data_IF_204034390092
#
_entry.id   IF_204034390092
#
_cell.length_a   1.000
_cell.length_b   1.000
_cell.length_c   1.000
_cell.angle_alpha   90.00
_cell.angle_beta   90.00
_cell.angle_gamma   90.00
#
_symmetry.space_group_name_H-M   'P 1'
#
loop_
_entity.id
_entity.type
_entity.pdbx_description
1 polymer ?
#
# COMPACT_ATOMS: atom_id res chain seq x y z
N UNK A 1 -12.08 18.18 -2.11
CA UNK A 1 -10.21 17.82 -2.48
C UNK A 1 -9.95 16.68 -1.95
N UNK A 2 -9.80 15.66 -2.60
CA UNK A 2 -9.35 14.34 -2.44
C UNK A 2 -7.61 14.61 -1.51
N UNK A 3 -7.58 13.92 -0.57
CA UNK A 3 -6.15 13.88 0.52
C UNK A 3 -5.68 12.76 -0.14
N UNK A 4 -4.23 12.69 -0.35
CA UNK A 4 -3.15 11.42 0.30
C UNK A 4 -2.81 11.28 1.38
N UNK A 5 -2.80 10.06 1.41
CA UNK A 5 -1.79 9.98 2.69
C UNK A 5 -0.84 8.27 2.32
N UNK A 6 0.11 8.41 3.16
CA UNK A 6 1.42 7.97 3.54
C UNK A 6 1.94 7.13 4.66
N UNK A 7 1.93 5.77 4.30
CA UNK A 7 2.08 4.59 5.84
C UNK A 7 3.27 3.92 6.04
N UNK A 8 4.21 3.88 6.69
CA UNK A 8 5.31 3.68 6.55
C UNK A 8 6.19 3.98 7.78
N UNK A 9 7.35 3.04 8.28
CA UNK A 9 8.16 3.46 8.89
C UNK A 9 9.08 5.05 8.82
N UNK A 10 8.56 5.92 9.43
CA UNK A 10 9.37 7.29 9.51
C UNK A 10 10.54 7.88 8.10
N UNK A 11 11.65 7.00 8.43
CA UNK A 11 12.41 7.50 7.54
C UNK A 11 12.37 6.86 6.30
N UNK A 12 11.39 6.26 5.54
CA UNK A 12 10.78 5.93 4.21
C UNK A 12 10.03 7.10 4.04
N UNK A 13 9.08 7.23 4.56
CA UNK A 13 8.35 8.75 4.28
C UNK A 13 8.15 9.83 4.67
N UNK A 14 8.76 10.19 5.57
CA UNK A 14 9.25 11.57 5.88
C UNK A 14 9.51 13.06 4.88
N UNK A 15 10.30 11.96 3.77
CA UNK A 15 10.47 12.63 2.58
C UNK A 15 8.87 13.04 1.73
N UNK A 16 7.80 12.34 1.89
CA UNK A 16 6.42 12.75 1.22
C UNK A 16 6.21 14.22 1.69
N UNK A 17 6.33 14.46 3.21
CA UNK A 17 5.54 15.82 3.78
C UNK A 17 6.38 16.50 2.71
N UNK A 18 7.30 16.75 2.17
CA UNK A 18 7.77 18.27 1.38
C UNK A 18 6.68 18.41 0.57
N UNK A 19 6.03 17.28 0.12
CA UNK A 19 5.49 17.45 -1.33
C UNK A 19 3.86 17.63 -1.06
N UNK A 20 3.56 18.01 0.51
CA UNK A 20 2.23 18.06 1.07
C UNK A 20 1.10 17.10 0.71
N UNK A 21 1.78 15.59 1.11
CA UNK A 21 0.90 14.29 1.41
C UNK A 21 0.83 14.31 3.02
N UNK A 22 -0.50 13.82 3.40
CA UNK A 22 -0.58 13.53 4.99
C UNK A 22 0.48 12.20 5.15
N UNK A 23 1.77 12.54 5.88
CA UNK A 23 2.46 11.27 6.55
C UNK A 23 1.89 10.88 7.68
N UNK A 24 2.14 9.35 7.95
CA UNK A 24 1.68 8.40 9.14
C UNK A 24 2.80 7.15 9.55
N UNK A 25 3.63 7.78 10.56
CA UNK A 25 4.78 7.08 10.77
C UNK A 25 4.08 5.60 11.40
N UNK A 26 4.15 4.40 10.84
CA UNK A 26 3.65 3.30 11.82
C UNK A 26 5.00 2.23 12.35
N UNK A 27 4.36 1.54 13.09
CA UNK A 27 5.59 0.32 13.66
C UNK A 27 5.27 -0.74 13.97
N UNK A 28 3.44 -0.23 14.63
CA UNK A 28 3.05 -1.64 14.89
C UNK A 28 2.02 -2.06 13.85
N UNK A 29 2.24 -3.68 14.04
CA UNK A 29 0.50 -4.22 12.61
C UNK A 29 -0.62 -3.24 13.48
N UNK A 30 -1.04 -3.94 14.67
CA UNK A 30 -2.17 -3.59 15.14
C UNK A 30 -2.67 -1.73 14.83
N UNK A 31 -1.79 -1.21 15.46
CA UNK A 31 -1.93 0.55 14.94
C UNK A 31 -1.97 0.67 13.38
N UNK A 32 -1.21 0.00 12.74
CA UNK A 32 -0.88 0.41 11.09
C UNK A 32 -2.33 -0.23 10.61
N UNK A 33 -3.19 -1.31 11.07
CA UNK A 33 -4.42 -1.62 10.80
C UNK A 33 -5.59 -0.68 10.96
N UNK A 34 -5.61 0.24 12.26
CA UNK A 34 -6.71 0.34 12.94
C UNK A 34 -6.68 2.38 11.81
N UNK A 35 -5.15 2.31 12.06
CA UNK A 35 -4.76 3.46 11.01
C UNK A 35 -5.48 3.73 9.49
N UNK A 36 -5.00 2.61 8.96
CA UNK A 36 -5.56 2.56 7.49
C UNK A 36 -7.22 2.19 7.33
N UNK A 37 -7.63 1.99 8.42
CA UNK A 37 -9.06 1.40 8.59
C UNK A 37 -9.69 3.18 8.87
N UNK A 38 -9.12 3.96 9.56
CA UNK A 38 -9.40 5.63 9.61
C UNK A 38 -9.00 6.04 8.42
N UNK A 39 -8.37 6.24 7.36
CA UNK A 39 -7.82 6.54 6.64
C UNK A 39 -9.11 6.43 5.59
N UNK A 40 -8.82 5.15 5.58
CA UNK A 40 -10.21 4.53 4.48
C UNK A 40 -11.41 5.14 4.70
N UNK A 41 -12.12 5.50 5.91
CA UNK A 41 -13.58 6.47 5.88
C UNK A 41 -13.14 7.68 5.97
N UNK A 42 -12.30 8.38 5.44
CA UNK A 42 -11.71 9.38 4.94
C UNK A 42 -11.88 10.13 3.81
N UNK A 43 -11.51 11.37 3.89
CA UNK A 43 -11.73 12.23 2.48
C UNK A 43 -10.28 11.37 1.80
N UNK A 44 -9.66 10.44 1.87
CA UNK A 44 -8.56 10.16 1.01
C UNK A 44 -8.80 9.54 0.00
N UNK A 45 -8.36 9.75 -1.56
CA UNK A 45 -8.45 9.00 -2.39
C UNK A 45 -7.04 8.10 -2.98
N UNK A 46 -5.80 8.29 -1.97
CA UNK A 46 -5.08 7.12 -2.44
C UNK A 46 -4.22 7.69 -1.09
N UNK A 47 -3.70 6.09 -0.78
CA UNK A 47 -3.03 5.85 0.75
C UNK A 47 -2.13 4.94 -0.22
N UNK A 48 -0.29 5.23 0.34
CA UNK A 48 0.69 4.97 0.13
C UNK A 48 0.99 4.48 1.06
N UNK A 49 1.17 2.70 1.36
CA UNK A 49 1.75 2.33 2.14
C UNK A 49 2.60 0.96 2.14
N UNK A 50 3.73 1.50 2.71
CA UNK A 50 5.54 0.87 2.82
C UNK A 50 4.82 -1.12 2.59
N UNK A 51 5.58 -1.42 2.02
CA UNK A 51 5.75 -3.17 1.30
C UNK A 51 5.47 -3.46 2.78
N UNK A 52 6.65 -3.13 3.97
CA UNK A 52 6.73 -3.84 5.39
C UNK A 52 5.63 -3.68 6.11
N UNK A 53 4.87 -2.20 5.86
CA UNK A 53 4.14 -2.29 6.50
C UNK A 53 2.53 -2.83 6.37
N UNK A 54 2.66 -3.41 5.30
CA UNK A 54 1.26 -3.58 4.46
C UNK A 54 1.54 -5.48 4.82
N UNK A 55 2.78 -5.77 4.82
CA UNK A 55 3.16 -7.43 4.75
C UNK A 55 2.61 -7.72 6.35
N UNK A 56 2.38 -6.87 7.32
CA UNK A 56 1.92 -6.93 8.21
C UNK A 56 0.41 -6.99 8.50
N UNK A 57 -0.48 -6.51 7.80
CA UNK A 57 -2.22 -6.23 7.92
C UNK A 57 -2.11 -6.38 6.21
N UNK A 58 -2.01 -7.55 5.65
CA UNK A 58 -2.65 -8.02 4.52
C UNK A 58 -3.88 -8.52 4.62
N UNK A 59 -4.61 -9.61 5.66
CA UNK A 59 -5.82 -9.55 5.20
C UNK A 59 -6.43 -8.61 5.60
N UNK A 60 -6.15 -7.46 6.11
CA UNK A 60 -7.13 -5.49 6.24
C UNK A 60 -6.93 -5.39 4.81
N UNK A 61 -5.86 -5.18 4.15
CA UNK A 61 -5.94 -4.90 2.71
C UNK A 61 -6.59 -5.35 2.02
N UNK A 62 -7.28 -7.11 2.09
CA UNK A 62 -8.15 -7.07 0.93
C UNK A 62 -9.57 -6.82 1.12
N UNK A 63 -10.03 -5.58 2.35
CA UNK A 63 -11.31 -5.24 2.15
C UNK A 63 -11.33 -3.95 1.29
N UNK A 64 -10.13 -3.22 1.03
CA UNK A 64 -10.43 -2.23 0.42
C UNK A 64 -10.12 -2.82 -1.48
N UNK A 65 -9.57 -4.24 -1.76
CA UNK A 65 -9.86 -4.49 -3.13
C UNK A 65 -10.88 -4.37 -3.66
N UNK A 66 -11.47 -3.51 -5.13
CA UNK A 66 -12.04 -3.84 -5.94
C UNK A 66 -13.05 -2.24 -5.15
N UNK A 67 -12.47 -1.70 -4.46
CA UNK A 67 -13.35 -0.47 -4.30
C UNK A 67 -12.56 0.60 -4.90
N UNK A 68 -13.80 1.84 -5.63
CA UNK A 68 -12.94 2.58 -6.02
C UNK A 68 -11.79 3.57 -5.28
N UNK A 69 -12.35 4.11 -3.95
CA UNK A 69 -11.53 4.85 -3.11
C UNK A 69 -11.93 4.19 -1.95
N UNK A 70 -10.91 4.27 -0.83
CA UNK A 70 -9.91 5.01 -1.26
C UNK A 70 -8.82 3.54 -2.68
N UNK A 71 -7.14 3.89 -3.13
CA UNK A 71 -6.81 3.34 -3.60
C UNK A 71 -5.43 3.28 -2.94
N UNK A 72 -5.34 1.85 -2.85
CA UNK A 72 -4.72 1.36 -1.74
C UNK A 72 -3.54 1.30 -2.24
N UNK A 73 -2.01 1.63 -2.48
CA UNK A 73 -0.86 1.54 -3.06
C UNK A 73 0.56 1.11 -2.23
N UNK A 74 1.27 0.15 -2.66
CA UNK A 74 2.29 -0.18 -2.06
C UNK A 74 3.35 0.16 -2.64
N UNK A 75 4.13 0.80 -1.91
CA UNK A 75 6.08 1.22 -2.07
C UNK A 75 6.86 1.05 -1.32
N UNK A 76 7.95 0.72 -1.79
CA UNK A 76 9.24 0.44 -1.39
C UNK A 76 9.29 1.14 -0.20
N UNK A 77 10.34 0.61 0.82
CA UNK A 77 11.20 1.27 2.04
C UNK A 77 12.26 1.64 2.15
N UNK A 78 12.87 2.35 2.80
CA UNK A 78 14.54 2.30 3.36
C UNK A 78 15.04 1.24 3.55
N UNK A 79 14.51 -0.05 3.72
CA UNK A 79 14.93 -1.00 3.47
C UNK A 79 14.78 -1.83 2.50
N UNK A 80 14.28 -1.61 1.38
CA UNK A 80 13.82 -2.10 0.44
C UNK A 80 12.38 -2.56 0.24
N UNK A 81 12.60 -3.09 -1.50
CA UNK A 81 11.12 -4.07 -1.21
C UNK A 81 10.84 -5.22 -1.45
N UNK A 82 9.83 -6.19 -0.98
CA UNK A 82 9.36 -7.55 -0.01
C UNK A 82 9.43 -8.42 -2.08
N UNK A 83 8.55 -6.95 -2.48
CA UNK A 83 7.99 -7.84 -3.95
C UNK A 83 6.56 -8.31 -4.09
N UNK A 84 5.83 -7.46 -2.52
CA UNK A 84 4.67 -8.51 -2.54
C UNK A 84 3.57 -7.44 -3.49
N UNK A 85 3.89 -6.15 -4.13
CA UNK A 85 3.19 -5.39 -5.00
C UNK A 85 3.45 -6.16 -6.04
N UNK A 86 4.61 -5.79 -6.80
CA UNK A 86 4.67 -7.04 -8.25
C UNK A 86 4.19 -8.39 -8.28
N UNK A 87 4.24 -9.44 -6.90
CA UNK A 87 3.52 -10.66 -7.03
C UNK A 87 2.33 -10.51 -6.82
N UNK A 88 1.02 -8.97 -6.48
CA UNK A 88 0.19 -8.99 -6.12
C UNK A 88 -0.58 -8.72 -8.27
N UNK A 89 0.89 -8.19 -8.75
CA UNK A 89 -0.08 -7.77 -9.95
C UNK A 89 0.59 -9.25 -11.00
N UNK A 90 1.21 -9.89 -11.01
CA UNK A 90 1.63 -11.63 -11.42
C UNK A 90 0.49 -12.08 -11.27
N UNK A 91 -0.24 -12.23 -9.88
CA UNK A 91 -1.48 -12.83 -9.57
C UNK A 91 -2.37 -12.32 -10.17
N UNK A 92 -2.94 -11.25 -10.38
CA UNK A 92 -3.97 -10.65 -10.79
C UNK A 92 -3.93 -10.79 -12.48
N UNK A 93 -2.66 -10.87 -12.93
CA UNK A 93 -2.23 -11.04 -14.30
C UNK A 93 -2.96 -12.98 -14.85
N UNK A 94 -2.38 -13.42 -13.84
CA UNK A 94 -2.52 -15.16 -13.82
C UNK A 94 -4.20 -15.48 -13.84
N UNK A 95 -4.92 -14.46 -12.87
CA UNK A 95 -5.97 -14.68 -12.31
C UNK A 95 -6.96 -14.52 -13.97
N UNK A 96 -6.57 -13.31 -14.65
CA UNK A 96 -6.98 -12.77 -15.59
C UNK A 96 -7.25 -13.55 -16.75
N UNK A 97 -5.65 -14.08 -17.08
CA UNK A 97 -5.14 -14.23 -18.38
C UNK A 97 -5.21 -15.63 -18.37
N UNK A 98 -5.13 -16.54 -17.05
CA UNK A 98 -4.66 -18.00 -16.74
C UNK A 98 -2.86 -18.07 -17.34
N UNK A 99 -2.50 -17.34 -17.76
CA UNK A 99 -1.19 -17.17 -17.65
C UNK A 99 -0.08 -16.33 -17.07
N UNK A 100 1.02 -15.96 -16.48
CA UNK A 100 2.17 -15.08 -16.33
C UNK A 100 2.40 -14.64 -17.89
N UNK A 101 1.70 -13.88 -18.52
CA UNK A 101 2.37 -12.64 -19.78
C UNK A 101 2.85 -11.97 -19.27
N UNK A 102 3.66 -11.54 -18.36
CA UNK A 102 4.46 -10.13 -18.06
C UNK A 102 5.81 -10.38 -17.21
N UNK A 103 5.83 -11.77 -16.52
CA UNK A 103 7.03 -12.35 -16.14
C UNK A 103 7.90 -13.52 -16.01
N UNK A 104 7.19 -14.39 -17.15
CA UNK A 104 7.41 -15.07 -17.65
C UNK A 104 8.89 -15.68 -18.44
N UNK A 105 9.36 -14.63 -18.92
CA UNK A 105 10.70 -14.92 -19.47
C UNK A 105 12.10 -13.95 -19.13
N UNK A 106 12.11 -14.32 -17.60
CA UNK A 106 13.45 -13.88 -17.06
C UNK A 106 13.65 -14.78 -16.08
#
# INVERSE_FOLDING_TARGET
MYKIAVLGDYDSIYGFAVLGLDIFPVSEPEESAKLLHRLAGSDYAVIYVTEAAAAAIGEKMKQYQGQVLPAVILIPGVSGNTGEGVAGVKRSVEQAVGSDILFSNH
#
